data_IF_496895378278
#
_entry.id   IF_496895378278
#
_cell.length_a   1.000
_cell.length_b   1.000
_cell.length_c   1.000
_cell.angle_alpha   90.00
_cell.angle_beta   90.00
_cell.angle_gamma   90.00
#
_symmetry.space_group_name_H-M   'P 1'
#
loop_
_entity.id
_entity.type
_entity.pdbx_description
1 polymer ?
#
# COMPACT_ATOMS: atom_id res chain seq x y z
N UNK A 1 12.55 -10.44 10.63
CA UNK A 1 13.03 -10.84 9.34
C UNK A 1 11.06 -10.46 8.60
N UNK A 2 10.78 -10.14 7.57
CA UNK A 2 9.28 -10.20 7.16
C UNK A 2 9.13 -12.18 6.27
N UNK A 3 7.72 -12.67 7.06
CA UNK A 3 7.65 -13.86 6.75
C UNK A 3 8.35 -13.98 4.94
N UNK A 4 8.59 -14.98 5.48
CA UNK A 4 8.90 -15.25 3.81
C UNK A 4 7.85 -15.89 2.96
N UNK A 5 6.18 -16.24 3.50
CA UNK A 5 5.34 -16.08 2.68
C UNK A 5 4.54 -14.93 2.56
N UNK A 6 4.65 -14.08 3.47
CA UNK A 6 3.91 -12.99 2.89
C UNK A 6 5.37 -11.84 2.01
N UNK A 7 6.07 -11.85 1.94
CA UNK A 7 7.13 -11.80 0.92
C UNK A 7 7.23 -12.36 -0.01
N UNK A 8 6.75 -13.16 -0.75
CA UNK A 8 6.38 -13.62 -1.81
C UNK A 8 4.84 -13.36 -2.56
N UNK A 9 4.18 -13.04 -1.54
CA UNK A 9 2.64 -12.51 -1.97
C UNK A 9 2.94 -11.44 -3.14
N UNK A 10 2.29 -11.41 -4.26
CA UNK A 10 2.32 -10.61 -5.37
C UNK A 10 1.68 -8.85 -5.50
N UNK A 11 0.84 -9.13 -3.84
CA UNK A 11 0.05 -7.67 -3.62
C UNK A 11 1.22 -7.11 -2.29
N UNK A 12 1.59 -7.82 -1.98
CA UNK A 12 2.97 -7.74 -0.92
C UNK A 12 3.74 -6.39 -1.26
N UNK A 13 4.47 -5.31 -1.14
CA UNK A 13 5.34 -4.48 -1.70
C UNK A 13 6.08 -3.84 -0.83
N UNK A 14 6.67 -4.16 0.37
CA UNK A 14 6.96 -3.85 1.21
C UNK A 14 7.15 -2.38 1.23
N UNK A 15 8.32 -1.67 1.40
CA UNK A 15 8.40 -0.14 1.17
C UNK A 15 8.17 0.35 -0.09
N UNK A 16 6.96 1.12 0.15
CA UNK A 16 6.19 1.58 -1.88
C UNK A 16 5.87 2.92 -0.84
N UNK A 17 6.74 3.67 -1.59
CA UNK A 17 6.03 5.31 -1.77
C UNK A 17 4.43 5.42 -1.85
N UNK A 18 4.21 6.87 -1.37
CA UNK A 18 2.89 6.98 -1.59
C UNK A 18 2.31 7.09 -3.25
N UNK A 19 3.69 8.27 -4.10
CA UNK A 19 3.20 8.48 -5.17
C UNK A 19 3.00 6.75 -6.01
N UNK A 20 3.78 6.06 -5.59
CA UNK A 20 3.53 4.86 -6.66
C UNK A 20 2.52 3.81 -6.21
N UNK A 21 1.87 4.26 -4.90
CA UNK A 21 0.75 3.70 -4.63
C UNK A 21 -0.61 4.09 -5.42
N UNK A 22 -1.09 5.27 -5.94
CA UNK A 22 -1.69 6.03 -6.46
C UNK A 22 -1.37 5.81 -7.65
N UNK A 23 -0.58 5.05 -8.59
CA UNK A 23 0.00 4.42 -9.99
C UNK A 23 -0.81 3.11 -9.94
N UNK A 24 -0.50 2.45 -8.68
CA UNK A 24 -0.79 0.64 -8.80
C UNK A 24 -2.74 0.68 -8.50
N UNK A 25 -3.45 1.31 -7.70
CA UNK A 25 -4.56 1.22 -7.47
C UNK A 25 -5.34 2.40 -8.57
N UNK A 26 -6.14 1.77 -9.37
CA UNK A 26 -6.63 2.34 -10.40
C UNK A 26 -8.07 2.39 -9.82
N UNK A 27 -8.76 1.13 -9.69
CA UNK A 27 -9.51 1.25 -10.09
C UNK A 27 -10.34 0.73 -8.49
N UNK A 28 -11.69 0.68 -8.05
CA UNK A 28 -12.30 0.54 -6.62
C UNK A 28 -12.38 -0.82 -6.56
N UNK A 29 -11.89 -1.05 -5.20
CA UNK A 29 -11.54 -2.26 -4.73
C UNK A 29 -9.80 -2.78 -5.06
N UNK A 30 -9.10 -1.89 -5.80
CA UNK A 30 -7.65 -2.37 -6.07
C UNK A 30 -7.39 -2.15 -4.58
N UNK A 31 -6.01 -3.13 -4.35
CA UNK A 31 -5.61 -3.12 -2.77
C UNK A 31 -3.93 -3.60 -2.84
N UNK A 32 -2.84 -3.23 -2.30
CA UNK A 32 -1.90 -3.71 -1.73
C UNK A 32 -1.66 -3.60 -0.36
N UNK A 33 -0.54 -4.49 0.02
CA UNK A 33 -0.02 -4.07 1.61
C UNK A 33 1.51 -3.51 1.33
N UNK A 34 1.60 -3.14 2.09
CA UNK A 34 3.09 -2.13 2.22
C UNK A 34 3.45 -2.55 3.60
N UNK A 35 5.07 -1.90 3.98
CA UNK A 35 5.41 -1.59 5.47
C UNK A 35 5.71 -0.14 5.49
N UNK A 36 5.20 0.24 7.12
CA UNK A 36 6.04 1.79 6.54
C UNK A 36 7.71 2.24 7.21
N UNK A 37 8.41 2.96 7.03
CA UNK A 37 9.56 3.09 7.52
C UNK A 37 9.94 2.40 9.17
N UNK A 38 11.00 1.78 9.22
CA UNK A 38 10.97 1.43 10.81
C UNK A 38 11.11 2.71 11.43
N UNK A 39 10.54 2.87 12.87
CA UNK A 39 10.74 3.48 13.57
C UNK A 39 11.25 3.03 14.86
N UNK A 40 12.86 3.64 15.06
CA UNK A 40 13.07 3.34 16.48
C UNK A 40 12.56 2.76 17.77
N UNK A 41 12.27 1.55 18.16
CA UNK A 41 12.14 0.93 19.36
C UNK A 41 10.36 0.49 19.14
N UNK A 42 10.24 0.90 18.09
CA UNK A 42 8.44 -0.03 17.29
C UNK A 42 8.95 -0.88 16.52
N UNK A 43 7.50 -1.93 16.68
CA UNK A 43 7.64 -2.91 15.56
C UNK A 43 6.94 -2.19 14.29
N UNK A 44 7.84 -3.14 12.96
CA UNK A 44 7.22 -2.79 12.26
C UNK A 44 5.96 -3.01 11.57
N UNK A 45 4.82 -1.87 10.75
CA UNK A 45 4.01 -1.82 10.93
C UNK A 45 3.36 -2.20 9.45
N UNK A 46 2.22 -3.15 8.96
CA UNK A 46 1.60 -3.48 8.38
C UNK A 46 0.54 -2.21 7.63
N UNK A 47 0.32 -1.45 6.08
CA UNK A 47 -0.38 -1.19 6.20
C UNK A 47 -1.33 -1.56 4.86
N UNK A 48 -2.59 -1.86 4.47
CA UNK A 48 -3.29 -2.25 3.50
C UNK A 48 -3.39 -1.27 2.85
N UNK A 49 -3.84 -0.57 1.94
CA UNK A 49 -3.76 0.55 0.97
C UNK A 49 -4.86 -0.21 -0.16
N UNK A 50 -6.05 0.36 -0.17
CA UNK A 50 -7.45 0.46 -1.02
C UNK A 50 -7.99 1.53 -1.69
N UNK A 51 -8.50 1.68 -2.99
CA UNK A 51 -8.85 2.39 -3.71
C UNK A 51 -10.36 2.27 -3.92
N UNK A 52 -11.07 3.63 -3.27
CA UNK A 52 -12.32 3.74 -2.75
C UNK A 52 -12.83 5.20 -3.58
N UNK A 53 -13.65 5.02 -4.12
CA UNK A 53 -14.36 5.92 -4.92
C UNK A 53 -13.52 6.77 -6.04
N UNK A 54 -12.70 5.88 -6.97
CA UNK A 54 -12.19 6.12 -7.57
C UNK A 54 -12.81 7.55 -8.45
N UNK A 55 -13.75 7.68 -9.00
CA UNK A 55 -14.84 9.37 -9.71
C UNK A 55 -14.06 10.12 -8.73
N UNK A 56 -13.48 10.12 -7.27
CA UNK A 56 -13.28 11.37 -6.85
C UNK A 56 -11.79 11.82 -6.91
N UNK A 57 -11.17 10.67 -7.34
CA UNK A 57 -9.49 10.63 -7.86
C UNK A 57 -9.76 11.51 -9.04
N UNK A 58 -10.31 11.15 -9.94
CA UNK A 58 -10.41 11.35 -11.35
C UNK A 58 -11.08 12.64 -11.13
N UNK A 59 -11.55 13.54 -10.60
CA UNK A 59 -12.20 14.85 -10.02
C UNK A 59 -11.03 15.79 -9.61
N UNK A 60 -9.72 15.31 -9.40
CA UNK A 60 -8.88 15.87 -8.44
C UNK A 60 -8.90 16.17 -7.38
N UNK A 61 -10.18 15.98 -6.63
CA UNK A 61 -10.53 16.19 -5.28
C UNK A 61 -9.33 14.82 -4.41
N UNK A 62 -8.75 15.46 -3.55
CA UNK A 62 -7.61 15.25 -2.42
C UNK A 62 -8.31 14.93 -1.24
#
# INVERSE_FOLDING_TARGET
MVDRQLASELWYHGLLPREDIKMMLRNNGDFLVRTTEPVAGQPRAFVLSVMFRQELEDQGVR
#
